data_IF_716340743714
#
_entry.id   IF_716340743714
#
_cell.length_a   1.000
_cell.length_b   1.000
_cell.length_c   1.000
_cell.angle_alpha   90.00
_cell.angle_beta   90.00
_cell.angle_gamma   90.00
#
_symmetry.space_group_name_H-M   'P 1'
#
loop_
_entity.id
_entity.type
_entity.pdbx_description
1 polymer ?
#
# COMPACT_ATOMS: atom_id res chain seq x y z
N UNK A 1 -1.57 -29.80 11.19
CA UNK A 1 -1.35 -28.34 11.35
C UNK A 1 -0.01 -28.78 11.20
N UNK A 2 1.04 -28.34 9.92
CA UNK A 2 2.31 -28.23 9.61
C UNK A 2 2.57 -26.84 9.91
N UNK A 3 3.09 -26.90 11.15
CA UNK A 3 4.09 -25.45 11.92
C UNK A 3 4.72 -25.49 10.41
N UNK A 4 4.78 -24.40 10.07
CA UNK A 4 5.60 -23.49 9.38
C UNK A 4 6.53 -22.29 9.76
N UNK A 5 7.79 -23.01 10.23
CA UNK A 5 8.54 -22.22 11.25
C UNK A 5 8.94 -20.83 10.40
N UNK A 6 9.04 -21.13 9.36
CA UNK A 6 9.01 -19.84 8.51
C UNK A 6 8.20 -18.55 8.32
N UNK A 7 7.00 -18.53 8.73
CA UNK A 7 5.99 -17.99 8.74
C UNK A 7 6.11 -17.45 10.58
N UNK A 8 6.61 -18.24 11.15
CA UNK A 8 6.39 -17.80 12.56
C UNK A 8 7.98 -16.80 12.81
N UNK A 9 8.80 -17.34 11.91
CA UNK A 9 10.09 -16.07 12.20
C UNK A 9 9.85 -14.88 11.26
N UNK A 10 9.00 -15.18 9.97
CA UNK A 10 8.68 -13.64 9.63
C UNK A 10 7.56 -12.82 10.18
N UNK A 11 7.04 -13.47 11.15
CA UNK A 11 6.10 -12.85 11.90
C UNK A 11 6.79 -12.14 13.20
N UNK A 12 7.73 -12.79 13.64
CA UNK A 12 8.73 -12.36 15.05
C UNK A 12 9.54 -10.87 13.89
N UNK A 13 10.30 -11.22 12.85
CA UNK A 13 10.96 -10.39 12.31
C UNK A 13 9.97 -8.98 12.39
N UNK A 14 8.42 -8.94 11.47
CA UNK A 14 7.92 -7.91 11.24
C UNK A 14 7.32 -7.14 12.88
N UNK A 15 6.97 -8.06 13.94
CA UNK A 15 7.01 -7.54 15.08
C UNK A 15 7.72 -6.64 16.12
N UNK A 16 9.08 -7.66 15.40
CA UNK A 16 10.36 -6.69 16.40
C UNK A 16 10.44 -5.07 15.33
N UNK A 17 10.04 -5.40 13.87
CA UNK A 17 10.51 -4.07 13.27
C UNK A 17 9.48 -3.03 13.79
N UNK A 18 8.68 -3.61 14.12
CA UNK A 18 7.31 -2.14 14.73
C UNK A 18 7.72 -2.18 16.56
N UNK A 19 8.45 -2.82 17.05
CA UNK A 19 9.04 -2.58 18.60
C UNK A 19 10.01 -1.39 18.24
N UNK A 20 10.80 -1.29 16.91
CA UNK A 20 11.49 -0.05 16.71
C UNK A 20 13.20 -0.76 17.49
N UNK A 21 12.76 -1.98 18.25
CA UNK A 21 14.53 -2.58 18.38
C UNK A 21 15.01 -3.13 17.16
N UNK A 22 16.34 -3.15 17.61
CA UNK A 22 17.50 -4.01 16.17
C UNK A 22 17.60 -5.65 17.10
N UNK A 23 17.91 -5.96 15.84
CA UNK A 23 18.57 -7.73 16.05
C UNK A 23 19.27 -7.74 17.12
N UNK A 24 20.54 -7.27 17.58
CA UNK A 24 21.47 -6.80 18.36
C UNK A 24 20.77 -6.75 20.15
N UNK A 25 19.58 -5.45 19.89
CA UNK A 25 18.79 -5.43 21.15
C UNK A 25 17.92 -6.38 21.94
N UNK A 26 17.16 -7.03 20.84
CA UNK A 26 16.02 -8.25 21.18
C UNK A 26 17.22 -9.08 21.51
N UNK A 27 18.04 -9.78 20.86
CA UNK A 27 19.00 -10.89 21.17
C UNK A 27 19.30 -10.57 22.57
N UNK A 28 19.88 -9.43 22.62
CA UNK A 28 20.32 -9.04 24.35
C UNK A 28 19.32 -9.25 25.55
N UNK A 29 18.16 -8.68 25.37
CA UNK A 29 16.97 -8.89 26.21
C UNK A 29 16.44 -10.09 26.88
N UNK A 30 16.57 -10.96 25.60
CA UNK A 30 16.03 -12.44 25.88
C UNK A 30 17.14 -13.65 26.12
N UNK A 31 18.64 -13.02 26.13
CA UNK A 31 19.83 -13.89 26.26
C UNK A 31 19.99 -14.74 25.30
N UNK A 32 19.98 -14.30 24.03
CA UNK A 32 20.29 -15.13 23.24
C UNK A 32 21.18 -14.46 22.15
N UNK A 33 22.18 -15.06 21.12
CA UNK A 33 22.93 -14.81 20.44
C UNK A 33 22.13 -13.60 19.18
N UNK A 34 22.97 -12.90 18.70
CA UNK A 34 22.47 -12.27 17.39
C UNK A 34 21.89 -13.23 16.28
N UNK A 35 23.20 -14.27 15.94
CA UNK A 35 22.87 -15.58 15.09
C UNK A 35 22.01 -16.04 15.32
N UNK A 36 21.50 -16.31 16.78
CA UNK A 36 20.38 -17.39 16.98
C UNK A 36 19.02 -16.61 16.63
N UNK A 37 18.68 -15.32 17.08
CA UNK A 37 17.58 -14.93 16.85
C UNK A 37 17.51 -14.44 14.76
N UNK A 38 18.77 -14.36 14.36
CA UNK A 38 18.47 -14.33 12.88
C UNK A 38 17.72 -15.79 12.21
N UNK A 39 18.15 -16.80 13.36
CA UNK A 39 17.77 -18.35 12.71
C UNK A 39 16.16 -18.22 13.03
N UNK A 40 15.86 -18.06 14.11
CA UNK A 40 14.92 -17.82 15.03
C UNK A 40 13.54 -16.90 12.97
N UNK A 41 13.69 -15.47 13.29
CA UNK A 41 13.37 -15.08 11.54
C UNK A 41 13.38 -15.93 10.54
N UNK A 42 14.17 -16.34 10.95
CA UNK A 42 14.43 -17.15 9.23
C UNK A 42 13.82 -18.58 9.39
N UNK A 43 13.02 -19.33 10.65
CA UNK A 43 12.32 -20.01 11.01
C UNK A 43 13.28 -21.53 10.63
N UNK A 44 14.34 -21.48 11.11
CA UNK A 44 15.25 -22.26 10.89
C UNK A 44 15.29 -22.82 12.42
N UNK A 45 14.99 -21.76 13.38
CA UNK A 45 15.43 -22.58 15.15
C UNK A 45 13.96 -21.68 15.73
N UNK A 46 13.02 -23.28 16.42
CA UNK A 46 11.93 -22.24 17.04
C UNK A 46 11.70 -23.23 18.30
N UNK A 47 12.53 -23.12 19.03
CA UNK A 47 12.26 -23.07 20.98
C UNK A 47 11.00 -22.53 21.53
N UNK A 48 10.06 -23.04 21.99
CA UNK A 48 9.26 -22.51 22.44
C UNK A 48 9.70 -21.53 23.33
N UNK A 49 10.45 -21.74 24.20
CA UNK A 49 10.84 -21.10 25.15
C UNK A 49 11.22 -19.41 24.88
N UNK A 50 12.21 -19.82 23.24
CA UNK A 50 12.33 -18.48 22.96
C UNK A 50 11.10 -17.82 22.37
N UNK A 51 10.17 -18.59 21.73
CA UNK A 51 8.85 -17.79 21.04
C UNK A 51 8.47 -17.44 22.64
N UNK A 52 8.04 -17.67 23.16
CA UNK A 52 7.39 -17.55 25.13
C UNK A 52 8.57 -16.37 25.30
N UNK A 53 9.71 -15.42 25.27
CA UNK A 53 10.54 -14.74 25.63
C UNK A 53 10.06 -13.70 24.72
N UNK A 54 10.22 -13.71 23.21
CA UNK A 54 9.65 -13.08 22.26
C UNK A 54 8.51 -12.12 22.19
N UNK A 55 7.66 -13.48 22.55
CA UNK A 55 5.89 -13.11 22.45
C UNK A 55 5.91 -11.43 24.12
N UNK A 56 6.52 -11.71 24.86
CA UNK A 56 6.39 -11.25 26.05
C UNK A 56 7.35 -10.02 25.99
N UNK A 57 8.79 -9.57 25.32
CA UNK A 57 9.18 -8.77 24.99
C UNK A 57 8.57 -8.11 23.87
N UNK A 58 8.03 -8.20 23.07
CA UNK A 58 6.90 -8.06 21.67
C UNK A 58 5.43 -7.32 22.05
N UNK A 59 5.28 -8.02 23.31
CA UNK A 59 3.51 -7.48 23.54
C UNK A 59 2.78 -7.92 23.04
N UNK A 60 3.04 -9.31 22.16
CA UNK A 60 2.08 -9.83 21.32
C UNK A 60 1.81 -11.61 22.15
N UNK A 61 0.91 -11.71 21.52
CA UNK A 61 -0.04 -13.14 21.99
C UNK A 61 0.88 -14.52 21.20
N UNK A 62 1.32 -15.99 22.07
CA UNK A 62 1.71 -16.77 21.37
C UNK A 62 0.74 -17.29 20.46
N UNK A 63 -0.54 -17.26 20.18
CA UNK A 63 -1.14 -17.34 18.94
C UNK A 63 -1.03 -16.49 17.78
N UNK A 64 -0.86 -15.23 18.28
CA UNK A 64 -0.74 -14.02 16.91
C UNK A 64 1.02 -14.30 16.15
N UNK A 65 2.00 -15.22 17.21
CA UNK A 65 3.51 -15.50 16.87
C UNK A 65 3.22 -17.12 16.07
N UNK A 66 2.18 -17.54 16.43
CA UNK A 66 1.78 -18.77 15.94
C UNK A 66 1.45 -18.95 14.80
N UNK A 67 0.71 -17.81 14.48
CA UNK A 67 -0.22 -17.67 13.13
C UNK A 67 -1.71 -18.59 13.64
N UNK A 68 -2.22 -18.80 14.65
CA UNK A 68 -3.14 -19.01 14.98
C UNK A 68 -4.47 -17.93 15.11
N UNK A 69 -5.54 -18.18 14.24
CA UNK A 69 -6.51 -17.06 14.00
C UNK A 69 -6.38 -16.14 13.01
N UNK A 70 -6.39 -14.77 14.01
CA UNK A 70 -6.19 -13.59 13.24
C UNK A 70 -4.80 -12.79 14.15
N UNK A 71 -3.87 -12.26 13.28
CA UNK A 71 -3.27 -11.69 13.47
C UNK A 71 -2.99 -10.22 13.72
N UNK A 72 -3.31 -9.40 14.91
CA UNK A 72 -3.02 -8.06 15.09
C UNK A 72 -2.04 -7.61 14.98
N UNK A 73 -1.92 -6.74 13.83
CA UNK A 73 -0.61 -5.78 13.61
C UNK A 73 -1.01 -4.14 13.82
N UNK A 74 -0.53 -3.58 14.99
CA UNK A 74 -0.83 -2.25 15.76
C UNK A 74 0.11 -1.22 14.88
N UNK A 75 1.25 -1.61 13.86
CA UNK A 75 1.29 -0.62 12.96
C UNK A 75 1.57 -0.89 11.64
N UNK A 76 1.70 0.53 10.59
CA UNK A 76 2.22 0.23 9.72
C UNK A 76 3.35 -0.48 9.44
N UNK A 77 4.40 -0.71 10.11
CA UNK A 77 5.89 -1.21 9.72
C UNK A 77 5.07 -2.74 9.86
N UNK A 78 4.91 -3.22 10.97
CA UNK A 78 4.71 -4.80 10.88
C UNK A 78 3.65 -5.26 9.80
N UNK A 79 2.31 -4.16 9.41
CA UNK A 79 1.85 -4.64 8.54
C UNK A 79 2.57 -4.56 7.04
N UNK A 80 2.91 -3.82 7.21
CA UNK A 80 3.58 -3.68 5.67
C UNK A 80 4.36 -4.68 5.18
N UNK A 81 5.61 -5.13 6.33
CA UNK A 81 6.53 -6.07 6.55
C UNK A 81 6.01 -7.21 6.12
N UNK A 82 4.55 -7.74 6.81
CA UNK A 82 3.85 -8.84 6.64
C UNK A 82 3.33 -8.93 5.13
N UNK A 83 3.00 -7.69 4.69
CA UNK A 83 2.34 -7.97 3.23
C UNK A 83 3.78 -8.02 2.53
N UNK A 84 4.18 -7.64 2.43
CA UNK A 84 5.69 -7.45 2.24
C UNK A 84 6.26 -9.22 1.86
N UNK A 85 6.07 -9.53 3.19
CA UNK A 85 6.70 -10.99 2.96
C UNK A 85 5.31 -12.36 2.14
N UNK A 86 4.31 -11.52 2.42
CA UNK A 86 3.36 -12.69 1.46
C UNK A 86 3.42 -12.25 0.12
N UNK A 87 3.68 -11.09 -0.50
CA UNK A 87 3.91 -10.87 -1.78
C UNK A 87 5.13 -11.65 -2.37
N UNK A 88 5.94 -11.84 -1.55
CA UNK A 88 7.26 -12.83 -1.87
C UNK A 88 7.18 -14.29 -2.45
N UNK A 89 6.00 -14.63 -1.86
CA UNK A 89 5.24 -16.03 -2.03
C UNK A 89 4.04 -15.67 -2.79
N UNK A 90 3.68 -15.17 -3.33
CA UNK A 90 2.23 -14.77 -4.02
C UNK A 90 2.13 -15.10 -5.23
N UNK A 91 1.28 -15.99 -5.89
CA UNK A 91 1.10 -16.43 -7.39
C UNK A 91 0.12 -15.55 -7.79
N UNK A 92 -0.67 -15.17 -7.05
CA UNK A 92 -1.81 -13.76 -7.52
C UNK A 92 -2.22 -13.21 -5.90
N UNK A 93 -2.70 -12.03 -6.31
CA UNK A 93 -2.61 -10.64 -5.80
C UNK A 93 -3.77 -10.58 -6.08
N UNK A 94 -5.31 -10.41 -5.08
CA UNK A 94 -6.22 -9.54 -5.47
C UNK A 94 -6.35 -8.46 -4.66
N UNK A 95 -6.68 -6.85 -4.96
CA UNK A 95 -6.58 -5.37 -3.96
C UNK A 95 -7.84 -5.36 -4.76
N UNK A 96 -8.56 -5.22 -3.32
CA UNK A 96 -10.15 -4.29 -2.90
C UNK A 96 -9.53 -3.27 -2.32
N UNK A 97 -9.25 -1.96 -3.03
CA UNK A 97 -8.99 -0.74 -1.65
C UNK A 97 -8.77 0.23 -2.74
N UNK A 98 -8.10 1.71 -1.89
CA UNK A 98 -8.44 2.76 -2.64
C UNK A 98 -7.94 3.39 -4.06
N UNK A 99 -7.97 5.04 -4.59
CA UNK A 99 -7.82 5.03 -5.83
C UNK A 99 -6.60 4.34 -6.54
N UNK A 100 -5.74 4.09 -5.93
CA UNK A 100 -3.98 3.80 -6.14
C UNK A 100 -3.55 2.88 -5.53
N UNK A 101 -2.91 1.43 -6.46
CA UNK A 101 -2.71 0.69 -5.92
C UNK A 101 -1.35 0.82 -6.21
N UNK A 102 -0.64 0.25 -5.16
CA UNK A 102 1.05 0.62 -4.70
C UNK A 102 1.90 0.14 -5.92
N UNK A 103 1.47 -1.19 -6.18
CA UNK A 103 2.43 -1.99 -6.83
C UNK A 103 2.52 -1.69 -8.07
N UNK A 104 1.20 -0.94 -8.50
CA UNK A 104 1.19 -1.02 -9.85
C UNK A 104 1.21 0.91 -10.17
N UNK A 105 1.45 1.65 -9.17
CA UNK A 105 1.42 3.02 -9.02
C UNK A 105 2.55 3.37 -10.13
N UNK A 106 2.66 5.09 -10.72
CA UNK A 106 3.98 5.10 -11.18
C UNK A 106 5.02 5.72 -10.59
N UNK A 107 6.22 5.70 -10.78
CA UNK A 107 7.80 6.29 -9.99
C UNK A 107 7.27 7.24 -9.21
N UNK A 108 6.86 8.20 -9.96
CA UNK A 108 6.20 9.75 -9.42
C UNK A 108 5.49 9.34 -8.39
N UNK A 109 4.31 8.72 -8.32
CA UNK A 109 4.00 8.45 -7.06
C UNK A 109 4.37 7.86 -6.20
N UNK A 110 5.35 7.20 -6.16
CA UNK A 110 6.28 7.00 -5.55
C UNK A 110 7.08 7.98 -4.70
N UNK A 111 7.66 9.03 -4.95
CA UNK A 111 8.40 9.76 -5.18
C UNK A 111 7.58 10.76 -4.47
N UNK A 112 6.62 11.17 -4.83
CA UNK A 112 5.68 12.06 -4.41
C UNK A 112 5.07 11.31 -2.76
N UNK A 113 5.03 10.34 -2.54
CA UNK A 113 4.42 9.57 -1.32
C UNK A 113 5.45 9.80 -0.19
N UNK A 114 6.55 9.86 -0.03
CA UNK A 114 7.15 9.96 1.19
C UNK A 114 7.00 11.36 1.43
N UNK A 115 7.17 12.08 0.56
CA UNK A 115 6.87 13.72 1.45
C UNK A 115 5.77 13.54 1.33
N UNK A 116 4.62 12.92 1.27
CA UNK A 116 2.47 13.35 2.00
C UNK A 116 2.91 12.77 2.69
N UNK A 117 3.37 11.47 3.12
CA UNK A 117 3.56 10.73 4.67
C UNK A 117 4.05 11.79 5.87
N UNK A 118 5.35 12.14 5.22
CA UNK A 118 6.20 13.04 5.92
C UNK A 118 5.24 13.79 6.39
N UNK A 119 4.84 14.79 5.47
CA UNK A 119 3.92 16.16 5.83
C UNK A 119 2.60 15.55 6.75
N UNK A 120 2.41 14.13 6.91
CA UNK A 120 0.86 13.81 7.62
C UNK A 120 0.93 13.48 8.78
N UNK A 121 2.81 13.87 9.47
CA UNK A 121 2.97 14.07 11.14
C UNK A 121 2.75 15.42 11.32
N UNK A 122 1.85 15.64 12.37
CA UNK A 122 1.76 16.66 12.93
C UNK A 122 3.27 17.05 13.33
N UNK A 123 3.61 18.51 13.91
CA UNK A 123 4.40 19.23 14.39
C UNK A 123 4.48 18.83 15.38
N UNK A 124 3.74 18.73 16.39
CA UNK A 124 3.74 18.82 18.12
C UNK A 124 3.31 17.79 18.47
N UNK A 125 3.32 16.59 17.61
CA UNK A 125 2.82 15.21 18.43
C UNK A 125 4.00 14.81 19.11
N UNK A 126 3.69 13.76 20.34
CA UNK A 126 4.42 12.92 21.00
C UNK A 126 5.83 12.40 20.16
N UNK A 127 6.38 11.77 20.18
CA UNK A 127 7.48 11.24 19.71
C UNK A 127 8.14 11.54 18.34
N UNK A 128 7.31 12.85 17.68
CA UNK A 128 7.35 12.69 16.10
C UNK A 128 8.32 12.29 15.61
N UNK A 129 9.97 11.86 16.34
CA UNK A 129 11.13 11.61 15.61
C UNK A 129 11.10 10.23 15.21
N UNK A 130 10.51 9.65 16.08
CA UNK A 130 9.87 7.82 15.74
C UNK A 130 8.77 7.61 14.68
N UNK A 131 8.00 8.71 14.40
CA UNK A 131 6.53 8.84 13.52
C UNK A 131 7.41 8.91 12.27
N UNK A 132 8.57 9.97 12.34
CA UNK A 132 9.11 9.73 11.09
C UNK A 132 10.32 8.74 10.50
N UNK A 133 10.77 8.31 11.66
CA UNK A 133 11.79 7.20 11.58
C UNK A 133 10.93 5.68 10.92
N UNK A 134 9.29 5.82 11.50
CA UNK A 134 8.34 4.83 11.35
C UNK A 134 8.14 5.49 9.48
N UNK A 135 7.84 6.59 9.05
CA UNK A 135 8.03 6.93 7.71
C UNK A 135 8.72 6.42 7.04
N UNK A 136 10.16 5.89 7.05
CA UNK A 136 11.13 6.26 6.12
C UNK A 136 11.02 4.59 6.55
N UNK A 137 10.84 3.52 7.23
CA UNK A 137 10.88 2.79 7.51
C UNK A 137 10.05 1.29 6.69
N UNK A 138 8.90 2.11 6.76
CA UNK A 138 7.79 1.94 5.67
C UNK A 138 8.02 2.35 3.78
N UNK A 139 8.24 3.23 4.10
CA UNK A 139 8.79 3.58 2.18
C UNK A 139 10.23 2.74 2.38
N UNK A 140 11.07 1.90 2.82
CA UNK A 140 12.16 0.93 2.26
C UNK A 140 11.19 -0.08 2.50
N UNK A 141 10.83 -0.39 3.18
CA UNK A 141 9.54 -1.89 3.22
C UNK A 141 8.92 -1.78 1.83
N UNK A 142 7.76 -0.46 1.50
CA UNK A 142 7.34 -0.06 -0.13
C UNK A 142 8.39 -0.22 -1.16
N UNK A 143 9.11 0.30 -1.18
CA UNK A 143 9.81 0.22 -2.39
C UNK A 143 10.58 -1.11 -2.53
N UNK A 144 11.08 -1.95 -1.30
CA UNK A 144 11.21 -3.49 -1.63
C UNK A 144 10.00 -4.50 -2.01
N UNK A 145 8.91 -4.43 -1.84
CA UNK A 145 7.91 -4.64 -2.36
C UNK A 145 7.31 -4.55 -3.72
N UNK A 146 7.67 -2.93 -3.91
CA UNK A 146 7.43 -2.91 -5.71
C UNK A 146 8.76 -3.88 -6.43
N UNK A 147 9.88 -3.46 -6.02
CA UNK A 147 10.71 -4.28 -6.55
C UNK A 147 11.03 -5.14 -6.84
N UNK A 148 10.63 -6.29 -6.04
CA UNK A 148 9.80 -7.66 -5.54
C UNK A 148 8.88 -8.23 -6.89
N UNK A 149 7.63 -7.75 -6.68
CA UNK A 149 6.73 -7.08 -8.06
C UNK A 149 7.36 -7.36 -9.15
N UNK A 150 8.32 -6.12 -9.49
CA UNK A 150 8.59 -6.00 -10.88
C UNK A 150 9.54 -7.23 -11.36
N UNK A 151 10.26 -7.88 -10.09
CA UNK A 151 10.63 -9.28 -10.74
C UNK A 151 10.03 -10.23 -10.96
N UNK A 152 9.49 -10.46 -10.06
CA UNK A 152 8.43 -12.02 -10.14
C UNK A 152 7.07 -11.59 -10.95
N UNK A 153 7.03 -10.80 -10.88
CA UNK A 153 5.27 -9.74 -11.94
C UNK A 153 4.48 -11.20 -11.62
N UNK A 154 3.88 -11.46 -10.24
CA UNK A 154 2.04 -12.48 -9.81
C UNK A 154 1.70 -11.53 -10.44
N UNK A 155 0.17 -12.51 -10.61
CA UNK A 155 -0.71 -11.76 -10.99
C UNK A 155 -2.20 -10.96 -10.06
N UNK A 156 -2.22 -9.86 -11.08
CA UNK A 156 -3.22 -8.86 -10.12
C UNK A 156 -3.92 -8.82 -9.88
N UNK A 157 -5.26 -8.81 -9.30
CA UNK A 157 -6.48 -8.59 -10.21
C UNK A 157 -7.20 -7.39 -9.08
N UNK A 158 -7.30 -6.04 -9.18
CA UNK A 158 -7.72 -4.63 -8.65
C UNK A 158 -8.84 -4.43 -8.90
N UNK A 159 -9.45 -4.00 -7.56
CA UNK A 159 -10.94 -3.59 -7.98
C UNK A 159 -10.98 -1.90 -7.32
N UNK A 160 -11.33 -0.83 -7.97
CA UNK A 160 -11.36 0.62 -7.65
C UNK A 160 -12.55 0.91 -7.67
N UNK A 161 -12.90 1.98 -7.05
CA UNK A 161 -14.11 2.61 -6.72
C UNK A 161 -14.10 3.73 -7.67
N UNK A 162 -14.93 3.95 -8.56
CA UNK A 162 -15.14 5.21 -9.33
C UNK A 162 -15.04 6.10 -8.55
N UNK A 163 -15.99 6.24 -7.25
CA UNK A 163 -16.40 7.48 -6.58
C UNK A 163 -15.19 7.85 -5.70
N UNK A 164 -14.32 6.80 -5.18
CA UNK A 164 -12.45 6.84 -4.49
C UNK A 164 -11.99 7.70 -5.89
N UNK A 165 -12.45 7.42 -6.93
CA UNK A 165 -11.10 8.20 -7.67
C UNK A 165 -11.88 9.47 -8.01
N UNK A 166 -12.82 9.89 -8.16
CA UNK A 166 -13.46 11.11 -8.46
C UNK A 166 -12.98 12.08 -7.18
N UNK A 167 -13.26 11.77 -5.70
CA UNK A 167 -12.62 12.19 -4.70
C UNK A 167 -10.92 12.47 -4.87
N UNK A 168 -10.07 11.61 -5.03
CA UNK A 168 -8.96 11.92 -4.80
C UNK A 168 -8.52 12.60 -6.22
N UNK A 169 -9.11 12.45 -7.47
CA UNK A 169 -9.04 13.59 -8.15
C UNK A 169 -9.18 15.29 -7.55
N UNK A 170 -10.23 15.65 -7.22
CA UNK A 170 -10.90 16.44 -6.58
C UNK A 170 -10.00 16.87 -5.82
N UNK A 171 -9.66 16.06 -4.37
CA UNK A 171 -8.79 16.33 -3.24
C UNK A 171 -7.50 16.33 -3.58
N UNK A 172 -6.35 15.58 -4.07
CA UNK A 172 -5.11 15.51 -4.86
C UNK A 172 -4.54 14.90 -3.80
N UNK A 173 -3.39 14.45 -3.55
CA UNK A 173 -2.46 13.49 -3.16
C UNK A 173 -2.21 14.32 -1.53
N UNK A 174 -2.55 14.90 -0.58
CA UNK A 174 -2.80 15.46 0.56
C UNK A 174 -1.96 14.64 1.78
N UNK A 175 -0.68 15.43 2.84
CA UNK A 175 -0.58 15.14 3.14
C UNK A 175 -0.96 15.53 5.19
N UNK A 176 -1.57 16.72 4.43
CA UNK A 176 -2.30 17.59 5.57
C UNK A 176 -3.75 18.79 5.37
N UNK A 177 -4.49 18.61 5.94
CA UNK A 177 -5.32 19.68 5.46
C UNK A 177 -5.43 21.15 5.18
N UNK A 178 -4.41 21.34 5.64
CA UNK A 178 -3.52 22.83 5.83
C UNK A 178 -2.50 23.48 4.85
N UNK A 179 -2.87 23.26 3.40
CA UNK A 179 -1.41 23.70 2.60
C UNK A 179 -2.33 24.75 1.77
N UNK A 180 -0.90 26.14 1.15
CA UNK A 180 -1.32 26.91 -0.21
C UNK A 180 -2.09 26.04 -1.14
N UNK A 181 -3.16 26.94 -1.73
CA UNK A 181 -3.16 26.60 -2.98
C UNK A 181 -2.78 26.21 -4.04
N UNK A 182 -1.46 26.84 -4.06
CA UNK A 182 -0.55 26.13 -5.24
C UNK A 182 0.11 25.18 -4.71
N UNK A 183 -0.01 24.63 -3.68
CA UNK A 183 0.80 23.45 -2.82
C UNK A 183 -0.34 22.50 -3.04
N UNK A 184 -1.94 22.69 -3.17
CA UNK A 184 -2.94 21.87 -3.29
C UNK A 184 -3.32 21.87 -4.99
N UNK A 185 -3.06 22.87 -5.71
CA UNK A 185 -3.27 22.56 -7.21
C UNK A 185 -2.09 21.27 -7.37
N UNK A 186 -0.66 21.99 -6.96
CA UNK A 186 -0.10 20.89 -7.83
C UNK A 186 -0.27 19.32 -6.82
N UNK A 187 -0.54 18.85 -5.88
CA UNK A 187 -1.12 17.37 -5.54
C UNK A 187 -2.14 17.46 -6.13
N UNK A 188 -3.23 18.10 -6.89
CA UNK A 188 -4.40 17.87 -7.59
C UNK A 188 -3.87 17.11 -8.72
N UNK A 189 -2.62 17.42 -9.73
CA UNK A 189 -2.31 17.78 -10.41
C UNK A 189 -1.03 16.31 -10.51
N UNK A 190 -1.00 15.50 -9.36
CA UNK A 190 -0.11 14.45 -9.21
C UNK A 190 -1.17 13.49 -8.77
N UNK A 191 -1.97 13.60 -8.28
CA UNK A 191 -3.31 12.92 -8.96
C UNK A 191 -4.05 12.76 -9.80
N UNK A 192 -4.08 13.86 -10.92
CA UNK A 192 -4.54 13.32 -11.97
C UNK A 192 -3.45 12.62 -12.77
N UNK A 193 -2.15 12.75 -12.88
CA UNK A 193 -1.27 11.97 -13.27
C UNK A 193 -1.01 10.49 -13.23
N UNK A 194 -1.39 10.30 -11.67
CA UNK A 194 -1.43 8.57 -11.74
C UNK A 194 -2.65 8.71 -11.97
N UNK A 195 -4.11 8.91 -12.11
CA UNK A 195 -5.19 8.32 -12.74
C UNK A 195 -5.26 8.10 -14.53
N UNK A 196 -3.91 9.14 -15.11
CA UNK A 196 -3.67 8.97 -16.56
C UNK A 196 -2.66 7.83 -16.02
N UNK A 197 -2.05 6.99 -15.36
CA UNK A 197 -1.18 6.01 -15.60
C UNK A 197 -2.10 4.90 -15.14
N UNK A 198 -3.03 5.13 -14.56
CA UNK A 198 -3.98 4.05 -14.08
C UNK A 198 -4.72 3.48 -15.58
N UNK A 199 -5.06 4.44 -16.42
CA UNK A 199 -5.64 4.85 -18.01
C UNK A 199 -4.63 3.94 -18.79
N UNK A 200 -3.64 4.04 -18.43
CA UNK A 200 -2.70 3.61 -19.50
C UNK A 200 -2.21 2.24 -19.12
N UNK A 201 -2.20 1.34 -17.98
CA UNK A 201 -1.88 0.52 -17.25
C UNK A 201 -3.43 -0.55 -17.66
N UNK A 202 -4.44 0.00 -18.05
CA UNK A 202 -5.32 -0.57 -18.54
C UNK A 202 -6.26 -0.51 -20.26
N UNK A 203 -5.30 0.29 -20.81
CA UNK A 203 -5.15 0.57 -22.42
C UNK A 203 -4.02 -0.24 -22.67
N UNK A 204 -3.11 -0.68 -22.07
CA UNK A 204 -1.66 -1.40 -22.64
C UNK A 204 -2.18 -2.90 -22.34
N UNK A 205 -3.08 -3.12 -22.09
CA UNK A 205 -3.81 -4.86 -21.84
C UNK A 205 -2.65 -5.70 -21.23
N UNK A 206 -1.95 -5.15 -19.81
CA UNK A 206 -0.92 -5.72 -19.82
C UNK A 206 -0.65 -7.42 -18.57
N UNK A 207 -0.65 -8.34 -19.72
CA UNK A 207 -0.31 -9.68 -19.06
C UNK A 207 -0.24 -10.10 -17.51
N UNK A 208 -1.41 -10.29 -16.73
CA UNK A 208 -1.66 -10.54 -15.51
C UNK A 208 -1.57 -9.52 -14.97
N UNK A 209 -2.24 -8.87 -15.33
CA UNK A 209 -2.66 -7.42 -14.43
C UNK A 209 -4.35 -7.16 -15.08
N UNK A 210 -4.68 -7.18 -14.03
CA UNK A 210 -6.32 -7.12 -14.34
C UNK A 210 -7.51 -6.05 -13.52
N UNK A 211 -7.85 -5.24 -14.30
CA UNK A 211 -8.34 -3.69 -13.56
C UNK A 211 -9.73 -3.75 -13.63
N UNK A 212 -10.64 -3.64 -12.41
CA UNK A 212 -12.22 -3.11 -12.42
C UNK A 212 -12.54 -2.34 -11.92
N UNK A 213 -13.22 -1.14 -12.40
CA UNK A 213 -13.69 0.08 -11.65
C UNK A 213 -14.80 -0.42 -11.46
N UNK A 214 -15.40 -0.11 -10.14
CA UNK A 214 -16.20 -0.38 -9.40
C UNK A 214 -17.40 0.55 -9.58
N UNK A 215 -18.48 0.70 -9.76
CA UNK A 215 -19.17 2.24 -10.16
C UNK A 215 -20.30 2.30 -8.59
N UNK A 216 -20.26 0.85 -8.18
CA UNK A 216 -21.59 0.78 -7.10
C UNK A 216 -20.28 0.66 -5.86
N UNK A 217 -21.29 0.63 -4.85
CA UNK A 217 -20.77 1.03 -3.13
C UNK A 217 -19.30 -0.41 -2.89
N UNK A 218 -18.59 0.34 -2.40
CA UNK A 218 -17.68 -0.84 -1.90
C UNK A 218 -16.80 -0.80 -0.86
N UNK A 219 -17.13 -1.93 0.23
CA UNK A 219 -16.61 -1.48 2.05
C UNK A 219 -15.65 -0.77 1.83
N UNK A 220 -15.64 0.58 2.91
CA UNK A 220 -15.08 1.42 3.25
C UNK A 220 -13.19 0.73 3.58
N UNK A 221 -13.34 -0.39 4.11
CA UNK A 221 -12.06 -1.30 4.34
C UNK A 221 -11.73 -1.94 3.58
N UNK A 222 -10.41 -1.30 2.72
CA UNK A 222 -10.13 -2.23 1.81
C UNK A 222 -9.16 -3.37 2.29
N UNK A 223 -9.22 -4.80 1.48
CA UNK A 223 -8.85 -5.62 2.22
C UNK A 223 -7.79 -6.42 0.56
N UNK A 224 -7.29 -7.13 0.97
CA UNK A 224 -6.32 -7.52 -0.10
C UNK A 224 -5.86 -9.65 0.45
N UNK A 225 -6.39 -10.22 -0.67
CA UNK A 225 -6.28 -11.60 -0.81
C UNK A 225 -4.76 -12.00 -1.62
N UNK A 226 -4.02 -12.38 -0.36
CA UNK A 226 -2.27 -12.72 -1.16
C UNK A 226 -2.83 -14.62 -1.32
N UNK A 227 -3.09 -14.99 -3.17
CA UNK A 227 -2.88 -16.87 -2.93
C UNK A 227 -1.53 -16.80 -3.31
N UNK A 228 -1.27 -18.25 -2.76
CA UNK A 228 -0.43 -19.13 -2.86
C UNK A 228 -0.83 -20.08 -3.13
N UNK A 229 -0.11 -21.39 -3.92
CA UNK A 229 0.12 -22.88 -4.34
C UNK A 229 -0.85 -23.57 -3.15
N UNK A 230 -0.74 -23.39 -2.18
CA UNK A 230 -1.22 -24.50 -1.00
C UNK A 230 -1.74 -23.62 -0.09
N UNK A 231 -2.14 -22.20 0.26
CA UNK A 231 -3.04 -21.31 0.94
C UNK A 231 -3.38 -19.64 0.17
N UNK A 232 -4.05 -19.39 1.11
CA UNK A 232 -4.46 -17.77 1.00
C UNK A 232 -4.53 -17.22 2.05
N UNK A 233 -3.87 -15.71 1.95
CA UNK A 233 -4.41 -15.12 3.13
C UNK A 233 -4.78 -13.61 3.03
N UNK A 234 -6.02 -13.26 3.52
CA UNK A 234 -6.45 -12.35 3.80
C UNK A 234 -5.92 -11.10 4.73
N UNK A 235 -5.96 -9.67 3.99
CA UNK A 235 -5.33 -8.72 5.01
C UNK A 235 -6.22 -7.79 4.74
N UNK A 236 -7.19 -6.91 5.96
CA UNK A 236 -7.47 -6.27 6.37
C UNK A 236 -6.90 -4.87 6.84
N UNK A 237 -6.82 -3.72 5.88
CA UNK A 237 -6.32 -2.40 6.91
C UNK A 237 -6.72 -1.21 6.58
N UNK A 238 -6.54 -0.34 8.19
CA UNK A 238 -6.81 0.65 8.14
C UNK A 238 -5.70 1.78 7.80
N UNK A 239 -4.12 0.78 7.39
CA UNK A 239 -3.38 2.08 6.90
C UNK A 239 -3.51 2.22 5.53
N UNK A 240 -3.08 3.27 4.65
CA UNK A 240 -3.56 4.28 3.47
C UNK A 240 -2.38 4.85 3.34
N UNK A 241 -2.15 4.60 1.31
CA UNK A 241 -0.78 5.54 1.04
C UNK A 241 -1.68 6.60 0.37
N UNK A 242 -2.92 6.43 0.06
CA UNK A 242 -3.37 7.23 -0.75
C UNK A 242 -4.04 8.82 -0.79
N UNK A 243 -5.42 9.74 -1.46
CA UNK A 243 -5.80 10.86 -0.66
C UNK A 243 -6.07 11.29 0.31
N UNK A 244 -5.94 10.53 1.26
CA UNK A 244 -5.48 10.38 2.78
C UNK A 244 -4.76 9.50 3.57
N UNK A 245 -3.63 9.71 3.62
CA UNK A 245 -2.55 9.04 4.07
C UNK A 245 -2.34 8.64 5.55
N UNK A 246 -2.52 7.18 5.97
CA UNK A 246 -2.65 6.95 7.22
C UNK A 246 -1.76 5.71 7.77
N UNK A 247 -0.55 5.64 8.35
CA UNK A 247 0.50 4.96 8.78
C UNK A 247 0.55 4.91 10.37
N UNK A 248 -0.33 5.80 11.05
CA UNK A 248 -0.10 6.21 12.08
C UNK A 248 -0.99 5.09 13.41
N UNK A 249 -2.66 5.25 12.80
CA UNK A 249 -3.70 4.66 13.83
C UNK A 249 -4.49 3.53 13.17
N UNK A 250 -4.85 3.20 14.01
CA UNK A 250 -5.52 1.36 13.37
C UNK A 250 -4.86 0.33 13.90
N UNK A 251 -5.29 -0.70 13.37
CA UNK A 251 -5.44 -2.12 14.00
C UNK A 251 -5.76 -2.87 12.49
N UNK A 252 -4.28 -3.46 11.54
CA UNK A 252 -4.49 -4.16 10.53
C UNK A 252 -4.79 -5.97 11.37
N UNK A 253 -5.60 -6.41 10.28
CA UNK A 253 -5.54 -7.94 10.60
C UNK A 253 -5.41 -8.59 9.25
N UNK A 254 -4.78 -9.83 9.67
CA UNK A 254 -4.04 -11.01 8.58
C UNK A 254 -4.96 -12.25 9.50
N UNK A 255 -5.59 -13.01 8.27
CA UNK A 255 -6.06 -13.99 8.46
C UNK A 255 -5.92 -15.25 7.24
N UNK A 256 -5.75 -16.76 7.92
CA UNK A 256 -6.25 -17.39 6.55
C UNK A 256 -7.06 -18.43 7.09
N UNK A 257 -8.45 -18.21 8.01
CA UNK A 257 -9.38 -18.48 7.98
C UNK A 257 -10.21 -18.77 6.56
N UNK A 258 -10.65 -20.12 6.23
CA UNK A 258 -11.04 -20.60 5.27
C UNK A 258 -12.31 -19.91 4.84
N UNK A 259 -13.17 -19.26 6.37
CA UNK A 259 -14.53 -18.94 6.35
C UNK A 259 -14.55 -17.46 6.09
N UNK A 260 -13.69 -16.71 6.83
CA UNK A 260 -12.84 -15.90 6.33
C UNK A 260 -13.11 -14.87 4.93
N UNK A 261 -11.53 -16.18 3.92
CA UNK A 261 -11.32 -16.07 2.30
C UNK A 261 -12.74 -16.05 1.97
N UNK A 262 -13.74 -17.02 2.25
CA UNK A 262 -14.94 -17.50 1.47
C UNK A 262 -16.23 -16.15 0.99
N UNK A 263 -16.26 -15.67 2.15
CA UNK A 263 -17.03 -14.87 2.28
C UNK A 263 -16.18 -13.54 1.14
N UNK A 264 -15.14 -13.10 1.76
CA UNK A 264 -14.21 -12.18 0.92
C UNK A 264 -13.91 -12.55 -0.55
N UNK A 265 -13.81 -13.32 -1.13
CA UNK A 265 -13.91 -14.11 -1.94
C UNK A 265 -15.39 -14.04 -3.25
N UNK A 266 -16.23 -14.35 -2.23
CA UNK A 266 -17.18 -13.90 -2.97
C UNK A 266 -17.81 -12.48 -3.44
N UNK A 267 -17.48 -11.61 -2.10
CA UNK A 267 -17.59 -10.01 -2.32
C UNK A 267 -16.71 -9.41 -3.46
N UNK A 268 -15.37 -9.76 -3.67
CA UNK A 268 -14.56 -9.84 -5.43
C UNK A 268 -15.49 -10.29 -6.04
N UNK A 269 -16.21 -11.20 -6.47
CA UNK A 269 -16.69 -12.03 -7.30
C UNK A 269 -17.63 -11.13 -8.05
N UNK A 270 -18.33 -11.05 -6.79
CA UNK A 270 -19.80 -9.96 -7.08
C UNK A 270 -19.44 -8.69 -7.61
N UNK A 271 -18.39 -8.30 -7.06
CA UNK A 271 -17.80 -6.73 -7.38
C UNK A 271 -17.65 -7.01 -8.99
N UNK A 272 -16.87 -7.80 -8.94
CA UNK A 272 -15.96 -8.05 -10.12
C UNK A 272 -16.82 -8.10 -11.64
N UNK A 273 -18.00 -8.99 -11.24
CA UNK A 273 -19.16 -9.34 -12.11
C UNK A 273 -19.59 -8.16 -12.76
N UNK A 274 -19.96 -6.72 -11.95
CA UNK A 274 -20.53 -5.74 -12.53
C UNK A 274 -19.16 -4.35 -12.84
N UNK A 275 -18.43 -4.69 -12.51
CA UNK A 275 -17.43 -3.54 -12.27
C UNK A 275 -17.06 -3.08 -13.97
N UNK A 276 -16.49 -2.02 -14.92
CA UNK A 276 -16.56 -1.39 -15.76
C UNK A 276 -14.74 -1.71 -16.27
N UNK A 277 -14.69 -2.74 -17.26
CA UNK A 277 -12.72 -3.37 -17.83
C UNK A 277 -12.95 -2.92 -19.05
N UNK A 278 -11.27 -3.24 -19.33
CA UNK A 278 -10.42 -3.04 -20.72
C UNK A 278 -11.03 -1.54 -21.33
N UNK A 279 -10.90 -1.40 -22.30
CA UNK A 279 -11.13 -0.37 -22.71
C UNK A 279 -12.40 1.03 -22.16
N UNK A 280 -13.63 0.21 -22.26
CA UNK A 280 -14.80 1.03 -21.06
C UNK A 280 -14.17 1.35 -19.81
N UNK A 281 -13.37 0.97 -19.42
CA UNK A 281 -12.86 1.20 -17.87
C UNK A 281 -12.13 2.70 -18.05
N UNK A 282 -10.97 2.70 -19.07
CA UNK A 282 -10.19 3.80 -19.53
C UNK A 282 -11.10 4.74 -19.62
N UNK A 283 -11.51 4.79 -21.16
CA UNK A 283 -12.83 5.72 -21.59
C UNK A 283 -13.46 6.27 -20.14
N UNK A 284 -13.69 5.39 -18.87
CA UNK A 284 -14.58 5.77 -17.61
C UNK A 284 -13.59 6.91 -17.49
N UNK A 285 -12.51 6.82 -16.60
CA UNK A 285 -11.02 7.31 -15.95
C UNK A 285 -11.16 8.85 -16.90
N UNK A 286 -10.74 8.58 -18.41
CA UNK A 286 -10.93 9.90 -19.06
C UNK A 286 -11.80 10.69 -19.06
N UNK A 287 -12.99 10.33 -18.95
CA UNK A 287 -14.51 11.06 -18.11
C UNK A 287 -14.35 11.62 -16.98
N UNK A 288 -13.79 11.14 -16.06
CA UNK A 288 -14.00 11.56 -14.87
C UNK A 288 -12.81 12.66 -14.44
N UNK A 289 -11.56 12.11 -15.19
CA UNK A 289 -10.11 13.49 -15.39
C UNK A 289 -10.56 14.43 -16.27
N UNK A 290 -11.67 14.41 -17.07
CA UNK A 290 -12.45 15.64 -18.13
C UNK A 290 -13.39 16.44 -16.94
N UNK A 291 -13.88 15.41 -15.79
CA UNK A 291 -14.72 16.31 -15.32
C UNK A 291 -14.17 16.97 -13.27
N UNK A 292 -12.87 16.80 -13.51
CA UNK A 292 -11.77 17.34 -12.08
C UNK A 292 -11.32 18.39 -12.43
N UNK A 293 -11.49 19.22 -11.29
CA UNK A 293 -10.86 20.50 -11.44
C UNK A 293 -8.92 20.52 -12.18
N UNK A 294 -9.66 20.98 -13.16
CA UNK A 294 -8.25 21.33 -13.84
C UNK A 294 -7.21 22.59 -12.81
N UNK A 295 -5.89 22.06 -12.53
CA UNK A 295 -4.71 22.87 -11.77
C UNK A 295 -5.13 24.55 -12.24
N UNK A 296 -5.33 25.94 -11.68
CA UNK A 296 -5.40 26.56 -12.04
C UNK A 296 -3.85 27.23 -12.43
N UNK A 297 -3.73 27.78 -13.59
CA UNK A 297 -2.25 27.85 -13.61
C UNK A 297 -1.52 29.50 -13.22
N UNK A 298 0.03 29.08 -12.50
CA UNK A 298 0.30 29.72 -11.62
C UNK A 298 -0.06 31.31 -12.64
N UNK A 299 -0.57 32.36 -11.76
CA UNK A 299 -0.75 33.35 -11.94
C UNK A 299 0.84 34.13 -12.12
N UNK A 300 1.89 34.24 -11.76
CA UNK A 300 3.07 34.39 -12.28
C UNK A 300 3.78 33.63 -13.77
N UNK A 301 3.26 32.74 -14.43
CA UNK A 301 3.19 32.28 -15.63
C UNK A 301 3.21 33.75 -16.68
N UNK A 302 4.51 34.30 -16.86
CA UNK A 302 4.26 35.14 -18.27
C UNK A 302 3.17 34.74 -19.30
N UNK A 303 2.16 35.24 -20.11
CA UNK A 303 1.07 34.22 -21.39
C UNK A 303 2.24 34.41 -22.54
N UNK A 304 2.38 33.00 -22.99
CA UNK A 304 3.33 32.41 -23.97
C UNK A 304 3.15 33.53 -25.40
N UNK A 305 4.26 33.94 -25.48
CA UNK A 305 4.06 34.90 -26.39
C UNK A 305 3.36 34.29 -28.01
N UNK A 306 2.16 34.75 -28.41
CA UNK A 306 1.66 34.41 -29.77
C UNK A 306 3.06 34.71 -30.71
N UNK A 307 3.65 33.95 -31.53
CA UNK A 307 4.05 34.41 -31.99
C UNK A 307 3.54 34.79 -33.31
N UNK A 308 3.40 35.78 -33.50
CA UNK A 308 3.37 36.77 -34.91
C UNK A 308 4.04 36.55 -36.01
N UNK A 309 3.52 36.30 -37.72
CA UNK A 309 3.39 35.88 -38.65
C UNK A 309 4.90 36.44 -39.02
N UNK A 310 6.12 35.58 -39.48
CA UNK A 310 6.62 36.43 -40.63
C UNK A 310 6.07 37.06 -41.51
N UNK A 311 6.01 38.54 -41.82
CA UNK A 311 5.72 38.88 -43.08
C UNK A 311 6.72 38.15 -44.35
N UNK A 312 6.26 37.65 -45.17
CA UNK A 312 6.96 37.12 -46.44
C UNK A 312 7.57 38.50 -47.21
N UNK A 313 8.98 39.00 -47.06
CA UNK A 313 9.63 39.73 -48.23
C UNK A 313 9.12 39.11 -49.57
N UNK A 314 8.45 39.37 -50.26
CA UNK A 314 8.95 39.46 -52.15
C UNK A 314 9.37 40.31 -53.10
N UNK A 315 9.96 40.45 -53.93
CA UNK A 315 11.36 40.87 -54.52
C UNK A 315 11.47 42.44 -54.37
#
# INVERSE_FOLDING_TARGET
>A
MRWRYEEIGQRVKAFRMASGYSADEVAQKIGISRTALYRVEKGEIAKIDTLQCLSELLEVSMPTLLGVGIEYMASAVSYFERTRQLEEKADQIIVLAGPVSFLLASERFESALEQVLRESVPDDIPQRGKMLADVAQVMEILHHRKRTYMRRRPSIVNLISADQIARFLHGGLMGRRELPESVRAERRLWARQEIEHLAGLIEDDNLGVQIGLVTDTLPLNGFQIFRQADRSTLTISPFRLGEQPNIRVGVAMLTSAPEALKLHDKIVKDAWKTAIKGPAAAEHLHNLLDAAPLPEADPASPPEAKARPRKRARP
#
